data_IF_435331285130
#
_entry.id   IF_435331285130
#
_cell.length_a   1.000
_cell.length_b   1.000
_cell.length_c   1.000
_cell.angle_alpha   90.00
_cell.angle_beta   90.00
_cell.angle_gamma   90.00
#
_symmetry.space_group_name_H-M   'P 1'
#
loop_
_entity.id
_entity.type
_entity.pdbx_description
1 polymer ?
#
# COMPACT_ATOMS: atom_id res chain seq x y z
N UNK A 1 19.44 -2.55 45.42
CA UNK A 1 19.62 -2.17 44.30
C UNK A 1 18.18 -2.97 43.49
N UNK A 2 17.56 -2.66 43.09
CA UNK A 2 16.47 -2.95 42.72
C UNK A 2 14.75 -1.69 42.48
N UNK A 3 15.09 -0.80 41.99
CA UNK A 3 14.05 0.28 41.34
C UNK A 3 14.59 1.02 40.34
N UNK A 4 15.94 0.87 39.62
CA UNK A 4 16.04 1.90 38.50
C UNK A 4 15.55 1.30 37.32
N UNK A 5 15.11 -0.43 37.57
CA UNK A 5 14.72 -0.97 35.78
C UNK A 5 13.02 -1.06 35.40
N UNK A 6 12.34 -0.53 36.31
CA UNK A 6 10.84 -0.47 36.04
C UNK A 6 10.48 1.17 35.60
N UNK A 7 11.22 2.49 35.38
CA UNK A 7 11.24 3.40 35.01
C UNK A 7 11.41 3.63 33.25
N UNK A 8 12.36 2.42 32.80
CA UNK A 8 12.36 3.09 31.41
C UNK A 8 11.20 2.08 30.64
N UNK A 9 10.94 0.95 30.71
CA UNK A 9 9.91 0.04 30.35
C UNK A 9 8.07 0.94 30.23
N UNK A 10 8.43 2.08 31.07
CA UNK A 10 6.78 2.58 31.13
C UNK A 10 6.79 4.08 29.89
N UNK A 11 8.48 4.57 29.81
CA UNK A 11 8.78 5.29 28.75
C UNK A 11 8.37 4.43 27.41
N UNK A 12 9.10 3.62 27.50
CA UNK A 12 8.99 2.89 26.15
C UNK A 12 7.52 2.46 24.96
N UNK A 13 6.66 2.63 26.38
CA UNK A 13 5.06 2.26 25.94
C UNK A 13 4.57 3.64 25.54
N UNK A 14 4.67 4.41 26.23
CA UNK A 14 4.59 6.08 25.39
C UNK A 14 4.44 5.87 24.39
N UNK A 15 5.45 5.94 24.03
CA UNK A 15 6.29 6.48 22.63
C UNK A 15 5.87 5.62 21.07
N UNK A 16 4.79 4.25 21.38
CA UNK A 16 4.34 3.50 20.37
C UNK A 16 3.01 3.94 19.31
N UNK A 17 2.27 4.71 20.30
CA UNK A 17 1.13 4.95 20.61
C UNK A 17 0.76 6.71 19.40
N UNK A 18 1.70 7.43 19.29
CA UNK A 18 0.99 8.59 18.59
C UNK A 18 1.36 8.15 17.37
N UNK A 19 1.23 7.31 16.56
CA UNK A 19 1.19 7.38 15.11
C UNK A 19 0.40 6.40 14.06
N UNK A 20 -0.87 6.71 13.89
CA UNK A 20 -1.92 6.31 13.71
C UNK A 20 -3.47 7.19 13.34
N UNK A 21 -2.43 8.30 13.13
CA UNK A 21 -3.32 9.51 12.27
C UNK A 21 -3.94 9.22 10.58
N UNK A 22 -4.79 8.37 9.94
CA UNK A 22 -4.95 8.33 9.37
C UNK A 22 -5.06 9.77 7.81
N UNK A 23 -3.73 10.16 7.02
CA UNK A 23 -3.36 10.98 6.63
C UNK A 23 -3.80 10.46 5.71
N UNK A 24 -4.67 11.05 4.96
CA UNK A 24 -4.58 11.38 2.81
C UNK A 24 -3.16 11.80 3.03
N UNK A 25 -2.33 11.77 2.27
CA UNK A 25 -0.93 12.15 1.71
C UNK A 25 -1.21 12.54 0.29
N UNK A 26 -0.02 13.98 -0.30
CA UNK A 26 0.05 14.07 -1.72
C UNK A 26 1.00 14.29 -1.39
N UNK A 27 2.51 13.89 -2.14
CA UNK A 27 3.47 14.72 -2.36
C UNK A 27 4.07 15.24 -3.83
N UNK A 28 4.64 15.85 -3.76
CA UNK A 28 5.56 16.06 -5.56
C UNK A 28 6.73 16.31 -5.46
N UNK A 29 6.92 15.84 -6.38
CA UNK A 29 8.43 15.72 -6.82
C UNK A 29 8.97 15.83 -7.99
N UNK A 30 10.03 16.76 -8.59
CA UNK A 30 10.68 17.35 -9.58
C UNK A 30 10.96 15.90 -10.72
N UNK A 31 11.17 16.44 -11.55
CA UNK A 31 11.61 15.55 -12.92
C UNK A 31 12.75 15.29 -13.05
N UNK A 32 14.05 14.44 -13.09
CA UNK A 32 14.90 14.16 -13.56
C UNK A 32 15.25 13.66 -14.78
N UNK A 33 16.59 14.34 -15.29
CA UNK A 33 17.06 13.78 -16.27
C UNK A 33 18.38 12.74 -16.98
N UNK A 34 18.60 12.31 -17.84
CA UNK A 34 19.34 11.18 -17.99
C UNK A 34 20.45 11.79 -19.14
N UNK A 35 21.69 12.11 -19.40
CA UNK A 35 22.28 12.79 -20.70
C UNK A 35 22.87 10.96 -21.20
N UNK A 36 22.53 10.57 -22.78
CA UNK A 36 22.60 9.55 -23.01
C UNK A 36 24.65 9.45 -23.55
N UNK A 37 24.92 8.48 -23.85
CA UNK A 37 26.16 9.04 -24.44
C UNK A 37 26.29 9.51 -25.85
N UNK A 38 25.06 9.36 -26.40
CA UNK A 38 24.56 10.19 -27.78
C UNK A 38 24.35 11.33 -27.25
N UNK A 39 24.22 12.19 -26.16
CA UNK A 39 23.36 13.40 -26.05
C UNK A 39 22.38 14.08 -26.24
N UNK A 40 21.38 12.47 -26.19
CA UNK A 40 20.07 12.67 -25.82
C UNK A 40 19.28 12.77 -24.57
N UNK A 41 18.88 14.27 -24.04
CA UNK A 41 18.25 14.17 -22.79
C UNK A 41 16.95 13.68 -22.58
N UNK A 42 17.19 12.69 -21.60
CA UNK A 42 15.84 12.08 -21.75
C UNK A 42 15.05 12.16 -20.39
N UNK A 43 13.86 12.89 -20.02
CA UNK A 43 13.50 13.11 -18.67
C UNK A 43 12.63 11.93 -18.12
N UNK A 44 12.66 12.06 -16.31
CA UNK A 44 11.97 10.84 -16.23
C UNK A 44 11.43 11.61 -15.11
N UNK A 45 10.33 10.71 -14.19
CA UNK A 45 10.09 10.83 -12.64
C UNK A 45 10.46 9.62 -12.14
N UNK A 46 11.23 9.78 -10.92
CA UNK A 46 11.40 8.79 -9.88
C UNK A 46 10.93 8.97 -8.46
N UNK A 47 10.49 7.58 -8.11
CA UNK A 47 9.41 7.24 -6.69
C UNK A 47 10.30 5.83 -6.07
N UNK A 48 10.59 5.99 -4.65
CA UNK A 48 11.21 4.96 -4.53
C UNK A 48 12.15 4.23 -5.33
N UNK A 49 12.71 5.15 -5.92
CA UNK A 49 14.14 4.29 -7.16
C UNK A 49 13.53 3.70 -8.03
N UNK A 50 11.72 3.64 -7.90
CA UNK A 50 11.40 3.08 -9.77
C UNK A 50 11.30 4.81 -10.61
N UNK A 51 11.65 4.49 -11.49
CA UNK A 51 11.66 5.47 -12.85
C UNK A 51 10.68 4.81 -13.38
N UNK A 52 10.17 6.40 -13.99
CA UNK A 52 9.20 6.03 -15.05
C UNK A 52 8.72 7.42 -15.70
N UNK A 53 8.05 7.45 -17.03
CA UNK A 53 8.21 8.33 -18.18
C UNK A 53 7.56 9.31 -18.29
N UNK A 54 7.86 10.33 -18.57
CA UNK A 54 6.86 11.44 -18.92
C UNK A 54 5.38 11.39 -19.22
N UNK A 55 4.79 11.50 -18.33
CA UNK A 55 2.99 11.24 -18.99
C UNK A 55 2.82 10.12 -18.59
N UNK A 56 2.99 9.53 -17.85
CA UNK A 56 2.63 7.68 -17.31
C UNK A 56 1.88 8.06 -15.70
N UNK A 57 1.29 7.15 -15.85
CA UNK A 57 0.80 7.15 -14.23
C UNK A 57 0.44 5.86 -14.05
N UNK A 58 0.57 5.10 -12.54
CA UNK A 58 0.54 4.14 -12.34
C UNK A 58 -0.11 4.12 -10.78
N UNK A 59 -0.15 3.04 -10.29
CA UNK A 59 -1.02 2.63 -9.12
C UNK A 59 -0.35 1.56 -8.06
N UNK A 60 0.09 1.97 -6.93
CA UNK A 60 0.63 1.28 -5.90
C UNK A 60 -0.78 0.35 -5.18
N UNK A 61 -0.89 -0.82 -5.16
CA UNK A 61 -1.67 -1.25 -4.60
C UNK A 61 -1.10 -1.82 -2.84
N UNK A 62 -2.07 -2.76 -2.14
CA UNK A 62 -1.92 -2.43 -0.54
C UNK A 62 0.10 -2.92 -0.58
N UNK A 63 0.94 -2.19 -0.27
CA UNK A 63 0.27 -1.39 1.60
C UNK A 63 0.45 -0.19 1.17
N UNK A 64 0.61 0.11 -0.01
CA UNK A 64 0.56 1.57 0.03
C UNK A 64 -0.31 2.84 -0.59
N UNK A 65 -1.55 1.75 -1.69
CA UNK A 65 -2.47 2.63 -1.71
C UNK A 65 -2.21 4.14 -2.45
N UNK A 66 -1.22 3.94 -3.40
CA UNK A 66 -0.44 5.54 -3.65
C UNK A 66 -1.00 5.72 -5.49
N UNK A 67 -1.42 6.47 -6.08
CA UNK A 67 -1.50 6.87 -7.43
C UNK A 67 -0.30 7.94 -7.79
N UNK A 68 0.48 7.66 -8.60
CA UNK A 68 1.32 8.71 -9.58
C UNK A 68 1.13 8.98 -10.93
N UNK A 69 1.39 10.05 -11.02
CA UNK A 69 1.00 10.83 -12.25
C UNK A 69 2.52 11.40 -13.06
N UNK A 70 3.05 11.27 -13.80
CA UNK A 70 4.72 12.06 -14.11
C UNK A 70 4.06 13.15 -15.30
N UNK A 71 3.98 14.47 -14.82
CA UNK A 71 3.96 15.38 -15.85
C UNK A 71 5.19 16.35 -15.92
N UNK A 72 6.14 17.33 -16.95
CA UNK A 72 6.97 18.08 -17.04
C UNK A 72 6.51 19.19 -16.16
N UNK A 73 7.04 19.45 -15.18
CA UNK A 73 8.13 19.42 -15.10
C UNK A 73 8.01 18.68 -13.36
N UNK A 74 7.06 18.11 -13.34
CA UNK A 74 7.00 17.67 -11.86
C UNK A 74 5.95 16.49 -11.67
N UNK A 75 6.29 14.97 -10.58
CA UNK A 75 5.61 13.88 -10.41
C UNK A 75 4.63 14.70 -9.74
N UNK A 76 3.21 13.59 -9.21
CA UNK A 76 2.33 14.34 -7.79
C UNK A 76 2.24 12.82 -7.89
N UNK A 77 2.22 12.18 -6.65
CA UNK A 77 1.76 10.83 -5.97
C UNK A 77 0.50 11.62 -4.71
N UNK A 78 -0.76 10.53 -4.40
CA UNK A 78 -1.36 10.70 -3.66
C UNK A 78 -2.12 9.15 -3.07
N UNK A 79 -2.34 9.09 -1.51
CA UNK A 79 -2.74 7.93 -1.40
C UNK A 79 -4.56 7.86 -1.75
N UNK A 80 -4.93 6.91 -2.17
CA UNK A 80 -6.19 6.53 -2.70
C UNK A 80 -6.47 5.89 -1.83
N UNK A 81 -8.11 5.71 -1.89
CA UNK A 81 -9.18 5.11 -0.70
C UNK A 81 -8.41 4.92 0.51
N UNK A 82 -8.45 3.90 1.41
CA UNK A 82 -7.94 3.91 2.52
C UNK A 82 -6.85 4.62 2.94
N UNK A 83 -5.54 5.13 2.48
CA UNK A 83 -4.45 6.11 2.19
C UNK A 83 -5.46 7.47 1.52
N UNK A 84 -6.35 7.69 1.37
CA UNK A 84 -6.74 8.86 0.40
C UNK A 84 -7.25 10.17 1.33
N UNK A 85 -7.48 9.43 2.82
CA UNK A 85 -7.75 10.56 4.19
C UNK A 85 -8.99 9.79 4.78
N UNK A 86 -9.56 10.95 5.62
CA UNK A 86 -10.50 10.56 6.57
C UNK A 86 -11.82 10.39 6.06
N UNK A 87 -12.34 9.43 5.61
CA UNK A 87 -14.02 9.20 5.17
C UNK A 87 -14.94 8.99 6.40
N UNK A 88 -15.49 9.71 6.59
CA UNK A 88 -16.80 9.06 7.31
C UNK A 88 -18.53 9.31 6.95
N UNK A 89 -19.18 8.42 7.13
CA UNK A 89 -20.53 8.57 6.67
C UNK A 89 -21.08 8.43 8.25
N UNK A 90 -22.53 9.10 8.18
CA UNK A 90 -23.02 9.49 9.63
C UNK A 90 -23.83 8.00 9.97
N UNK A 91 -23.82 7.31 10.76
CA UNK A 91 -24.22 6.51 11.38
C UNK A 91 -23.98 5.02 10.81
N UNK A 92 -22.76 5.21 9.95
CA UNK A 92 -21.80 4.00 9.71
C UNK A 92 -20.60 3.90 10.12
N UNK A 93 -20.06 3.00 10.24
CA UNK A 93 -18.74 2.68 11.33
C UNK A 93 -17.55 2.30 9.52
N UNK A 94 -16.51 3.19 9.37
CA UNK A 94 -15.79 2.74 8.70
C UNK A 94 -14.72 1.03 8.92
N UNK A 95 -14.58 1.03 7.76
CA UNK A 95 -13.63 -0.33 7.78
C UNK A 95 -13.02 0.07 6.48
N UNK A 96 -11.39 -0.52 6.52
CA UNK A 96 -10.66 -0.43 5.18
C UNK A 96 -10.00 -2.05 5.36
N UNK A 97 -10.67 -2.14 3.96
CA UNK A 97 -10.14 -3.96 3.40
C UNK A 97 -9.32 -3.17 2.37
N UNK A 98 -7.63 -3.53 2.55
CA UNK A 98 -6.65 -3.54 1.53
C UNK A 98 -6.79 -1.66 1.46
N UNK A 99 -6.72 -1.10 0.04
CA UNK A 99 -7.04 -0.13 -0.24
C UNK A 99 -8.41 0.67 -0.36
N UNK A 100 -9.24 -0.57 -0.16
CA UNK A 100 -11.39 0.64 0.14
C UNK A 100 -10.93 0.60 1.24
N UNK A 101 -12.44 1.69 0.99
CA UNK A 101 -12.78 2.01 2.33
C UNK A 101 -14.39 1.84 2.42
N UNK A 102 -14.68 1.03 3.47
CA UNK A 102 -16.16 0.32 3.44
C UNK A 102 -17.12 1.13 4.36
N UNK A 103 -17.84 1.23 4.53
CA UNK A 103 -18.97 1.65 5.50
C UNK A 103 -20.06 0.52 5.87
N UNK A 104 -19.69 0.33 7.15
CA UNK A 104 -20.31 -1.14 7.46
C UNK A 104 -21.50 -0.39 8.47
N UNK A 105 -22.78 -0.85 8.65
CA UNK A 105 -23.66 -0.20 9.97
C UNK A 105 -22.88 -1.21 11.09
N UNK A 106 -22.97 -0.24 12.62
CA UNK A 106 -21.89 -0.09 13.13
C UNK A 106 -22.24 -1.67 14.13
N UNK A 107 -23.89 -1.75 14.25
CA UNK A 107 -24.56 -2.90 14.87
C UNK A 107 -23.98 -4.34 14.19
N UNK A 108 -24.00 -4.31 12.63
CA UNK A 108 -23.89 -5.42 11.88
C UNK A 108 -22.91 -5.27 10.89
N UNK A 109 -21.53 -5.71 11.12
CA UNK A 109 -20.28 -5.37 10.25
C UNK A 109 -20.55 -6.06 8.87
N UNK A 110 -21.38 -6.88 8.77
CA UNK A 110 -21.45 -7.57 7.77
C UNK A 110 -22.62 -6.83 6.61
N UNK A 111 -23.29 -5.97 7.11
CA UNK A 111 -24.07 -5.24 6.49
C UNK A 111 -23.51 -3.93 5.66
N UNK A 112 -23.16 -3.36 4.78
CA UNK A 112 -23.14 -2.08 3.70
C UNK A 112 -23.71 -1.33 4.06
N UNK A 113 -24.01 -0.21 4.87
CA UNK A 113 -24.43 1.12 4.70
C UNK A 113 -23.90 2.42 3.67
N UNK A 114 -24.76 3.64 4.07
CA UNK A 114 -24.25 4.60 2.95
C UNK A 114 -23.75 4.51 1.82
N UNK A 115 -22.64 5.03 1.20
CA UNK A 115 -22.39 4.65 -0.44
C UNK A 115 -22.03 3.49 -1.14
N UNK A 116 -21.38 2.59 0.14
CA UNK A 116 -21.01 1.87 -0.22
C UNK A 116 -21.94 0.45 -0.47
N UNK A 117 -23.83 0.74 0.04
CA UNK A 117 -24.47 0.17 -0.16
C UNK A 117 -24.96 -0.43 -1.72
N UNK A 118 -24.48 0.30 -2.79
CA UNK A 118 -24.58 0.15 -3.55
C UNK A 118 -23.82 0.30 -4.48
N UNK A 119 -22.57 -0.36 -4.74
CA UNK A 119 -21.59 -0.98 -4.79
C UNK A 119 -21.16 -2.41 -4.49
N UNK A 120 -21.97 -3.63 -5.68
CA UNK A 120 -21.90 -4.89 -5.44
C UNK A 120 -20.80 -5.07 -4.78
N UNK A 121 -20.59 -5.60 -4.04
CA UNK A 121 -19.10 -6.22 -3.10
C UNK A 121 -18.52 -7.87 -3.90
N UNK A 122 -17.67 -7.69 -5.23
CA UNK A 122 -17.58 -8.76 -5.76
C UNK A 122 -17.28 -9.64 -4.34
N UNK A 123 -18.01 -11.10 -4.45
CA UNK A 123 -18.15 -12.26 -4.28
C UNK A 123 -17.05 -12.88 -3.98
N UNK A 124 -15.65 -12.23 -2.92
CA UNK A 124 -14.39 -12.84 -3.23
C UNK A 124 -14.95 -13.90 -1.92
N UNK A 125 -15.16 -14.96 -2.65
CA UNK A 125 -16.00 -16.07 -1.96
C UNK A 125 -14.00 -16.47 -1.54
N UNK A 126 -13.78 -16.41 -0.03
CA UNK A 126 -12.79 -16.59 0.82
C UNK A 126 -13.04 -18.13 0.56
N UNK A 127 -12.81 -19.19 -0.92
CA UNK A 127 -12.69 -20.14 -0.76
C UNK A 127 -11.32 -20.73 0.03
N UNK A 128 -11.41 -20.85 1.03
CA UNK A 128 -10.45 -21.54 2.01
C UNK A 128 -9.83 -23.09 1.31
N UNK A 129 -9.45 -22.76 0.68
CA UNK A 129 -8.52 -23.57 -0.17
C UNK A 129 -7.27 -24.65 1.08
N UNK A 130 -8.02 -25.52 1.76
CA UNK A 130 -7.26 -26.04 2.53
C UNK A 130 -5.94 -27.04 1.58
N UNK A 131 -4.85 -26.56 1.33
CA UNK A 131 -3.69 -26.63 0.68
C UNK A 131 -2.94 -27.98 1.41
N UNK A 132 -3.57 -28.99 1.20
CA UNK A 132 -2.79 -30.72 1.29
C UNK A 132 -2.04 -30.52 0.15
N UNK A 133 -0.72 -30.24 0.94
CA UNK A 133 0.40 -30.26 0.35
C UNK A 133 0.84 -31.63 0.41
N UNK A 134 0.63 -32.53 -0.71
CA UNK A 134 1.28 -34.13 -0.54
C UNK A 134 2.73 -33.51 -0.61
N UNK A 135 3.62 -33.93 -0.33
CA UNK A 135 4.85 -34.28 -0.31
C UNK A 135 4.97 -35.12 -1.72
N UNK A 136 5.72 -34.65 -3.05
CA UNK A 136 6.19 -35.28 -3.67
C UNK A 136 7.06 -34.66 -4.60
N UNK A 137 8.25 -35.62 -4.12
CA UNK A 137 9.64 -35.82 -5.02
C UNK A 137 10.97 -34.40 -5.38
N UNK A 138 11.22 -34.63 -4.16
CA UNK A 138 13.05 -34.52 -4.93
C UNK A 138 13.28 -35.04 -5.85
N UNK A 139 13.94 -34.53 -6.50
CA UNK A 139 15.09 -35.30 -7.88
C UNK A 139 15.10 -33.93 -9.08
N UNK A 140 16.40 -33.27 -9.02
CA UNK A 140 17.09 -32.51 -10.20
C UNK A 140 18.23 -33.47 -10.54
N UNK A 141 18.67 -33.98 -11.48
CA UNK A 141 20.04 -34.41 -11.99
C UNK A 141 21.13 -33.01 -12.46
N UNK A 142 21.84 -33.32 -11.48
CA UNK A 142 23.07 -32.19 -11.93
C UNK A 142 23.46 -32.23 -13.80
N UNK A 143 23.95 -31.34 -14.31
CA UNK A 143 24.43 -31.91 -15.60
C UNK A 143 25.71 -31.27 -15.17
N UNK A 144 26.70 -31.79 -15.68
CA UNK A 144 28.51 -31.76 -15.61
C UNK A 144 28.75 -31.46 -16.78
N UNK A 145 29.04 -29.80 -16.93
CA UNK A 145 29.60 -29.56 -18.24
C UNK A 145 30.90 -30.24 -18.34
N UNK A 146 31.26 -30.51 -19.86
CA UNK A 146 32.22 -30.94 -20.57
C UNK A 146 33.23 -30.00 -20.89
N UNK A 147 34.52 -29.59 -20.47
CA UNK A 147 35.62 -29.21 -21.10
C UNK A 147 36.12 -30.48 -22.29
#
# INVERSE_FOLDING_TARGET
>A
MRKDMTMIVIIGLFLTNMFTFGNGYCFVGQTAFNISSYGTVEKYCEYKGMRFAIGSSFKLASPECIECTCKDPMYQCCGYGASGGVFAVEGCKTVTDFCNVLFVDPKDPNKLCGPSATKAIPKTTVTTTTEKRHQKHLQQPMHKGKQ
#
